data_IF_341490379531
#
_entry.id   IF_341490379531
#
_cell.length_a   1.000
_cell.length_b   1.000
_cell.length_c   1.000
_cell.angle_alpha   90.00
_cell.angle_beta   90.00
_cell.angle_gamma   90.00
#
_symmetry.space_group_name_H-M   'P 1'
#
loop_
_entity.id
_entity.type
_entity.pdbx_description
1 polymer ?
#
# COMPACT_ATOMS: atom_id res chain seq x y z
N UNK A 1 41.96 61.69 29.74
CA UNK A 1 41.31 60.80 30.59
C UNK A 1 40.00 60.43 30.41
N UNK A 2 39.71 59.16 29.77
CA UNK A 2 39.07 58.10 30.27
C UNK A 2 37.76 58.54 30.88
N UNK A 3 36.67 57.78 31.21
CA UNK A 3 36.08 56.59 30.04
C UNK A 3 34.41 57.10 30.50
N UNK A 4 33.71 57.07 29.06
CA UNK A 4 32.35 55.73 28.90
C UNK A 4 31.43 55.95 29.99
N UNK A 5 30.36 55.35 29.69
CA UNK A 5 28.87 54.77 29.81
C UNK A 5 27.95 55.22 29.04
N UNK A 6 27.67 54.90 27.95
CA UNK A 6 26.17 54.90 27.51
C UNK A 6 25.36 53.65 27.74
N UNK A 7 23.65 53.81 28.14
CA UNK A 7 22.99 52.77 28.69
C UNK A 7 22.23 52.37 27.49
N UNK A 8 22.55 51.62 26.73
CA UNK A 8 21.53 50.70 25.53
C UNK A 8 20.55 49.51 25.96
N UNK A 9 18.99 50.37 26.32
CA UNK A 9 18.34 49.42 27.01
C UNK A 9 17.57 48.73 25.68
N UNK A 10 17.77 47.38 25.46
CA UNK A 10 17.41 46.26 24.54
C UNK A 10 16.50 45.94 25.35
N UNK A 11 15.00 46.32 24.08
CA UNK A 11 13.94 45.48 24.41
C UNK A 11 14.14 43.91 23.61
N UNK A 12 14.10 42.77 24.81
CA UNK A 12 14.06 41.56 24.29
C UNK A 12 12.45 41.24 24.18
N UNK A 13 12.22 40.89 22.80
CA UNK A 13 11.10 40.89 22.29
C UNK A 13 11.01 39.19 22.71
N UNK A 14 10.19 38.53 23.78
CA UNK A 14 10.00 37.36 23.93
C UNK A 14 8.86 37.05 22.67
N UNK A 15 9.42 36.21 21.55
CA UNK A 15 8.33 35.65 20.70
C UNK A 15 8.00 33.99 21.56
N UNK A 16 6.98 34.30 21.97
CA UNK A 16 5.85 33.34 22.42
C UNK A 16 6.26 31.71 21.54
N UNK A 17 7.21 30.84 20.97
CA UNK A 17 6.99 30.19 20.35
C UNK A 17 5.65 29.12 21.02
N UNK A 18 4.43 29.43 20.40
CA UNK A 18 2.80 28.34 20.64
C UNK A 18 3.71 26.88 20.10
N UNK A 19 3.28 25.61 20.90
CA UNK A 19 3.96 24.93 20.80
C UNK A 19 3.28 24.09 19.59
N UNK A 20 3.46 23.65 18.72
CA UNK A 20 2.01 23.39 16.93
C UNK A 20 1.60 21.97 18.06
N UNK A 21 0.31 22.31 17.75
CA UNK A 21 -0.37 21.69 18.76
C UNK A 21 -0.68 20.38 17.63
N UNK A 22 -0.03 18.97 18.21
CA UNK A 22 -0.24 18.09 17.31
C UNK A 22 -1.60 17.21 17.05
N UNK A 23 -1.91 18.22 15.72
CA UNK A 23 -3.74 17.38 15.62
C UNK A 23 -3.50 15.84 15.83
N UNK A 24 -4.86 15.83 17.36
CA UNK A 24 -4.81 14.58 17.18
C UNK A 24 -5.02 13.89 16.25
N UNK A 25 -4.55 12.33 16.13
CA UNK A 25 -4.65 11.00 15.02
C UNK A 25 -6.09 11.19 14.29
N UNK A 26 -6.93 10.85 13.72
CA UNK A 26 -8.46 10.80 13.18
C UNK A 26 -7.95 8.92 13.35
N UNK A 27 -9.08 8.47 14.25
CA UNK A 27 -9.58 7.42 14.03
C UNK A 27 -10.87 6.67 13.12
N UNK A 28 -10.45 5.86 11.92
CA UNK A 28 -11.11 5.33 11.37
C UNK A 28 -12.04 4.48 11.47
N UNK A 29 -13.14 3.83 10.84
CA UNK A 29 -13.81 2.53 10.60
C UNK A 29 -13.40 1.82 9.85
N UNK A 30 -12.77 0.32 10.78
CA UNK A 30 -12.37 -1.05 10.20
C UNK A 30 -13.54 -1.58 10.31
N UNK A 31 -14.11 -1.77 8.99
CA UNK A 31 -15.54 -3.48 8.57
C UNK A 31 -14.42 -4.51 7.88
N UNK A 32 -14.91 -5.70 8.60
CA UNK A 32 -14.82 -6.85 7.62
C UNK A 32 -15.64 -7.23 7.11
N UNK A 33 -15.54 -7.54 6.23
CA UNK A 33 -15.98 -8.27 4.67
C UNK A 33 -15.55 -9.38 3.70
N UNK A 34 -14.91 -10.11 4.83
CA UNK A 34 -14.39 -11.29 4.65
C UNK A 34 -15.35 -12.44 4.68
N UNK A 35 -14.95 -13.38 3.67
CA UNK A 35 -15.54 -14.62 3.80
C UNK A 35 -14.97 -15.63 3.23
N UNK A 36 -15.32 -17.24 4.28
CA UNK A 36 -14.19 -18.21 4.08
C UNK A 36 -13.95 -18.84 3.10
N UNK A 37 -13.01 -19.18 2.65
CA UNK A 37 -12.71 -20.55 1.47
C UNK A 37 -11.77 -21.57 1.49
N UNK A 38 -11.64 -22.35 0.69
CA UNK A 38 -10.67 -23.69 0.62
C UNK A 38 -9.71 -22.91 -0.30
N UNK A 39 -9.67 -22.14 -1.27
CA UNK A 39 -8.92 -22.04 -2.16
C UNK A 39 -7.70 -20.63 -1.68
N UNK A 40 -6.83 -21.14 -1.93
CA UNK A 40 -5.29 -20.12 -1.75
C UNK A 40 -5.28 -18.90 -2.59
N UNK A 41 -5.77 -19.36 -3.79
CA UNK A 41 -5.91 -17.95 -4.60
C UNK A 41 -7.09 -17.08 -4.42
N UNK A 42 -7.99 -17.33 -3.81
CA UNK A 42 -8.71 -16.15 -3.43
C UNK A 42 -8.72 -15.17 -2.49
N UNK A 43 -8.41 -13.72 -3.27
CA UNK A 43 -8.44 -12.61 -1.91
C UNK A 43 -9.64 -12.25 -1.08
N UNK A 44 -10.64 -13.44 -0.49
CA UNK A 44 -11.15 -13.57 0.14
C UNK A 44 -11.38 -12.48 1.80
N UNK A 45 -10.04 -12.15 1.98
CA UNK A 45 -9.56 -11.59 3.27
C UNK A 45 -10.29 -9.94 2.62
N UNK A 46 -11.00 -9.11 3.23
CA UNK A 46 -11.58 -7.94 2.77
C UNK A 46 -11.76 -6.85 3.96
N UNK A 47 -11.32 -6.17 3.97
CA UNK A 47 -11.30 -5.14 4.99
C UNK A 47 -11.19 -3.87 4.70
N UNK A 48 -11.91 -3.04 5.25
CA UNK A 48 -12.82 -1.50 4.44
C UNK A 48 -12.02 -0.30 5.44
N UNK A 49 -11.24 0.88 5.17
CA UNK A 49 -11.44 1.54 6.19
C UNK A 49 -12.12 3.02 5.31
N UNK A 50 -12.56 3.59 6.95
CA UNK A 50 -13.75 4.82 6.75
C UNK A 50 -13.77 5.84 7.36
N UNK A 51 -13.30 7.23 7.58
CA UNK A 51 -13.82 8.37 7.85
C UNK A 51 -13.72 9.55 7.31
N UNK A 52 -14.97 10.29 7.06
CA UNK A 52 -14.58 11.32 5.99
C UNK A 52 -14.22 12.73 6.00
N UNK A 53 -13.27 12.38 6.70
CA UNK A 53 -12.02 13.48 7.61
C UNK A 53 -10.78 13.16 6.89
N UNK A 54 -10.36 12.17 6.46
CA UNK A 54 -8.92 11.39 6.74
C UNK A 54 -8.83 11.50 5.18
N UNK A 55 -7.64 12.59 5.03
CA UNK A 55 -7.14 13.05 3.71
C UNK A 55 -5.35 12.40 3.59
N UNK A 56 -4.22 12.61 4.65
CA UNK A 56 -3.59 11.74 4.66
C UNK A 56 -3.02 10.10 5.73
N UNK A 57 -2.54 9.46 4.96
CA UNK A 57 -2.53 8.16 6.00
C UNK A 57 -0.93 7.44 5.27
N UNK A 58 -0.87 6.57 5.98
CA UNK A 58 0.38 5.81 5.38
C UNK A 58 0.02 4.29 5.27
N UNK A 59 1.09 3.39 4.50
CA UNK A 59 0.53 2.16 4.34
C UNK A 59 1.70 1.85 4.33
N UNK A 60 2.29 0.69 5.03
CA UNK A 60 3.34 -0.18 5.40
C UNK A 60 3.32 -1.65 4.51
N UNK A 61 3.79 -1.86 4.18
CA UNK A 61 4.15 -3.82 4.19
C UNK A 61 5.62 -3.51 4.80
N UNK A 62 5.43 -4.31 5.64
CA UNK A 62 6.63 -4.76 6.70
C UNK A 62 7.19 -6.15 6.51
N UNK A 63 8.31 -6.33 6.43
CA UNK A 63 8.69 -8.03 6.52
C UNK A 63 8.16 -8.75 7.63
N UNK A 64 7.72 -9.88 7.50
CA UNK A 64 6.42 -10.86 8.26
C UNK A 64 7.61 -11.23 9.84
N UNK A 65 6.86 -11.11 11.15
CA UNK A 65 8.18 -11.78 11.85
C UNK A 65 8.38 -12.70 11.85
N UNK A 66 8.40 -13.98 11.00
CA UNK A 66 8.72 -14.75 10.68
C UNK A 66 10.34 -14.76 9.86
N UNK A 67 10.42 -13.83 9.11
CA UNK A 67 11.23 -13.53 8.11
C UNK A 67 12.65 -14.25 8.00
N UNK A 68 12.75 -14.13 9.39
CA UNK A 68 14.21 -14.50 9.78
C UNK A 68 14.84 -16.01 9.81
N UNK A 69 13.27 -16.64 10.21
CA UNK A 69 13.31 -18.22 9.92
C UNK A 69 12.89 -19.00 8.60
N UNK A 70 12.78 -18.21 7.21
CA UNK A 70 12.91 -18.71 6.32
C UNK A 70 13.80 -18.66 5.36
N UNK A 71 14.28 -20.23 5.41
CA UNK A 71 15.25 -20.77 4.82
C UNK A 71 15.04 -21.01 3.08
N UNK A 72 13.76 -21.53 2.92
CA UNK A 72 13.59 -21.42 1.85
C UNK A 72 11.72 -20.85 1.41
N UNK A 73 11.77 -19.90 0.62
CA UNK A 73 10.62 -19.41 0.35
C UNK A 73 9.32 -20.00 -0.36
N UNK A 74 8.30 -20.32 -0.12
CA UNK A 74 7.39 -20.82 -0.81
C UNK A 74 6.20 -19.54 -1.46
N UNK A 75 6.35 -19.36 -3.19
CA UNK A 75 6.10 -18.32 -4.02
C UNK A 75 4.96 -18.79 -4.98
N UNK A 76 5.30 -19.92 -5.26
CA UNK A 76 4.30 -20.89 -6.50
C UNK A 76 2.75 -20.47 -6.21
N UNK A 77 1.62 -20.78 -6.72
CA UNK A 77 0.60 -20.87 -6.83
C UNK A 77 -0.29 -22.23 -6.54
N UNK A 78 -1.23 -21.97 -5.86
CA UNK A 78 -1.89 -22.73 -4.77
C UNK A 78 -2.59 -22.86 -4.92
N UNK A 79 -3.20 -23.53 -6.28
CA UNK A 79 -5.14 -23.97 -7.24
C UNK A 79 -5.57 -24.42 -6.21
N UNK A 80 -5.06 -25.27 -5.20
CA UNK A 80 -5.78 -26.58 -4.43
C UNK A 80 -7.34 -26.13 -3.86
N UNK A 81 -8.39 -26.84 -4.44
CA UNK A 81 -9.87 -26.38 -4.07
C UNK A 81 -10.60 -25.13 -5.18
N UNK A 82 -9.69 -24.33 -5.78
CA UNK A 82 -10.02 -23.86 -6.40
C UNK A 82 -11.01 -23.86 -7.62
N UNK A 83 -11.85 -22.91 -7.66
CA UNK A 83 -13.05 -22.89 -8.85
C UNK A 83 -12.83 -21.83 -9.99
N UNK A 84 -11.49 -21.02 -9.88
CA UNK A 84 -11.29 -20.05 -10.89
C UNK A 84 -11.09 -20.90 -12.04
N UNK A 85 -11.69 -20.28 -13.07
CA UNK A 85 -11.63 -21.01 -14.31
C UNK A 85 -10.52 -20.18 -15.54
N UNK A 86 -10.48 -18.86 -15.12
CA UNK A 86 -9.67 -17.90 -15.98
C UNK A 86 -8.20 -17.95 -15.15
N UNK A 87 -6.92 -18.05 -15.81
CA UNK A 87 -5.61 -18.26 -15.17
C UNK A 87 -5.23 -16.92 -15.64
N UNK A 88 -4.86 -15.99 -14.74
CA UNK A 88 -4.09 -14.74 -15.33
C UNK A 88 -2.15 -14.76 -15.18
N UNK A 89 -1.31 -13.97 -15.82
CA UNK A 89 -2.01 -13.44 -16.88
C UNK A 89 -2.23 -14.65 -18.02
N UNK A 90 -2.61 -14.39 -19.04
CA UNK A 90 -3.06 -15.12 -20.10
C UNK A 90 -1.85 -15.67 -21.23
N UNK A 91 -1.36 -16.58 -21.93
CA UNK A 91 -0.10 -16.89 -22.55
C UNK A 91 0.87 -15.44 -22.68
N UNK A 92 2.27 -15.51 -22.43
CA UNK A 92 3.20 -14.72 -22.46
C UNK A 92 3.42 -13.96 -23.57
N UNK A 93 2.96 -14.74 -24.55
CA UNK A 93 3.59 -14.04 -26.08
C UNK A 93 2.40 -12.71 -26.25
N UNK A 94 1.62 -12.52 -25.53
CA UNK A 94 0.55 -11.02 -25.22
C UNK A 94 0.98 -10.16 -24.71
N UNK A 95 2.19 -10.22 -23.63
CA UNK A 95 2.31 -9.21 -22.47
C UNK A 95 4.14 -8.49 -23.08
N UNK A 96 3.66 -7.25 -23.91
CA UNK A 96 4.45 -6.23 -23.64
C UNK A 96 5.09 -5.65 -23.01
N UNK A 97 6.28 -5.83 -22.44
CA UNK A 97 7.01 -5.03 -21.48
C UNK A 97 7.89 -3.25 -22.21
N UNK A 98 7.42 -2.51 -21.31
CA UNK A 98 7.80 -1.07 -21.28
C UNK A 98 8.22 -0.43 -20.80
N UNK A 99 9.52 0.55 -20.72
CA UNK A 99 10.26 0.87 -20.02
C UNK A 99 10.26 2.40 -20.22
N UNK A 100 9.12 2.74 -19.07
CA UNK A 100 8.60 4.51 -19.00
C UNK A 100 9.91 5.10 -18.88
N UNK A 101 10.73 5.10 -17.44
CA UNK A 101 11.67 5.74 -16.94
C UNK A 101 12.69 4.68 -16.53
N UNK A 102 13.68 5.33 -16.35
CA UNK A 102 14.55 4.73 -15.51
C UNK A 102 15.87 5.69 -15.84
N UNK A 103 16.53 5.42 -14.75
CA UNK A 103 17.79 6.55 -13.93
C UNK A 103 18.72 5.38 -13.15
N UNK A 104 19.91 6.19 -12.44
CA UNK A 104 21.07 5.38 -11.51
C UNK A 104 20.52 4.39 -10.57
N UNK A 105 19.22 5.02 -10.42
CA UNK A 105 18.41 4.66 -8.54
C UNK A 105 17.33 3.45 -9.34
N UNK A 106 16.62 3.87 -9.95
CA UNK A 106 15.48 3.03 -10.36
C UNK A 106 14.72 3.38 -11.38
N UNK A 107 13.77 1.81 -11.92
CA UNK A 107 13.51 1.72 -12.89
C UNK A 107 11.86 1.84 -13.01
N UNK A 108 10.87 2.64 -14.24
CA UNK A 108 9.06 1.95 -13.93
C UNK A 108 9.38 1.61 -15.16
N UNK A 109 8.30 0.57 -14.78
CA UNK A 109 8.18 -0.53 -16.14
C UNK A 109 6.99 -0.37 -16.09
N UNK A 110 6.12 -0.19 -17.49
CA UNK A 110 4.74 -0.70 -17.91
C UNK A 110 4.49 -1.96 -18.87
N UNK A 111 3.37 -2.58 -18.27
CA UNK A 111 3.41 -4.16 -19.28
C UNK A 111 1.92 -3.53 -19.86
N UNK A 112 1.50 -3.84 -21.25
CA UNK A 112 0.61 -4.00 -22.01
C UNK A 112 -0.04 -5.18 -22.23
N UNK A 113 -1.40 -5.97 -22.45
CA UNK A 113 -2.01 -7.25 -22.44
C UNK A 113 -2.99 -6.93 -23.73
N UNK A 114 -2.34 -7.65 -24.29
CA UNK A 114 -3.79 -7.37 -25.63
C UNK A 114 -4.91 -8.17 -25.87
N UNK A 115 -5.20 -9.21 -23.93
CA UNK A 115 -6.11 -9.87 -23.87
C UNK A 115 -6.72 -9.60 -22.58
N UNK A 116 -6.28 -8.24 -22.15
CA UNK A 116 -6.26 -8.20 -20.56
C UNK A 116 -8.55 -8.47 -20.02
N UNK A 117 -8.17 -9.11 -18.94
CA UNK A 117 -9.96 -9.08 -18.57
C UNK A 117 -11.09 -8.41 -18.71
N UNK A 118 -10.20 -7.28 -17.82
CA UNK A 118 -10.79 -5.30 -17.72
C UNK A 118 -10.64 -4.96 -18.74
N UNK A 119 -11.74 -4.52 -19.60
CA UNK A 119 -11.60 -3.05 -20.35
C UNK A 119 -11.38 -1.74 -20.33
N UNK A 120 -10.38 -1.30 -20.65
CA UNK A 120 -10.32 0.09 -20.23
C UNK A 120 -8.84 0.54 -20.73
N UNK A 121 -8.85 2.47 -20.45
CA UNK A 121 -7.84 2.92 -21.24
C UNK A 121 -7.30 3.71 -19.22
N UNK A 122 -6.09 3.40 -19.04
CA UNK A 122 -5.58 4.62 -18.12
C UNK A 122 -4.39 4.74 -17.94
N UNK A 123 -4.05 6.49 -19.04
CA UNK A 123 -3.52 6.30 -19.70
C UNK A 123 -2.10 7.17 -18.06
N UNK A 124 -0.60 5.99 -18.35
CA UNK A 124 0.40 6.39 -17.23
C UNK A 124 1.44 7.72 -17.87
N UNK A 125 1.47 8.85 -17.14
CA UNK A 125 2.58 10.03 -17.99
C UNK A 125 3.18 9.74 -17.17
N UNK A 126 4.81 10.24 -17.79
CA UNK A 126 6.23 10.49 -17.22
C UNK A 126 6.79 11.50 -17.62
N UNK A 127 7.10 12.48 -17.56
CA UNK A 127 7.86 13.47 -18.13
C UNK A 127 6.59 14.44 -19.43
N UNK A 128 6.68 14.43 -20.09
CA UNK A 128 6.24 14.37 -21.39
C UNK A 128 5.40 12.87 -22.10
N UNK A 129 5.95 12.13 -21.51
CA UNK A 129 5.89 10.81 -22.10
C UNK A 129 4.33 10.31 -21.63
N UNK A 130 3.57 10.00 -22.49
CA UNK A 130 2.63 9.19 -22.08
C UNK A 130 2.16 7.85 -22.92
N UNK A 131 1.94 6.80 -22.02
CA UNK A 131 1.92 5.66 -22.67
C UNK A 131 0.15 5.10 -22.47
N UNK A 132 -0.65 4.36 -23.28
CA UNK A 132 -1.68 3.83 -23.25
C UNK A 132 -1.96 2.22 -22.96
N UNK A 133 -2.99 1.55 -22.57
CA UNK A 133 -3.19 0.23 -22.49
C UNK A 133 -2.11 -0.72 -21.49
N UNK A 134 -1.84 0.23 -20.63
CA UNK A 134 -1.09 -0.08 -19.25
C UNK A 134 -1.90 -0.94 -18.22
N UNK A 135 -1.65 -2.16 -18.23
CA UNK A 135 -2.10 -3.17 -17.50
C UNK A 135 -1.76 -3.17 -15.85
N UNK A 136 -0.47 -3.21 -16.46
CA UNK A 136 0.41 -3.33 -14.71
C UNK A 136 1.73 -2.14 -15.10
N UNK A 137 2.06 -1.77 -14.10
CA UNK A 137 2.71 -0.87 -13.71
C UNK A 137 3.88 -1.74 -12.64
N UNK A 138 5.14 -1.57 -12.42
CA UNK A 138 5.92 -2.21 -12.16
C UNK A 138 7.27 -1.26 -11.23
N UNK A 139 7.23 -0.61 -10.03
CA UNK A 139 8.55 -0.08 -9.46
C UNK A 139 9.69 -0.72 -8.79
N UNK A 140 10.91 -0.52 -10.02
CA UNK A 140 12.10 -1.41 -9.43
C UNK A 140 12.89 -0.25 -8.64
N UNK A 141 13.62 -0.41 -7.87
CA UNK A 141 14.67 0.10 -7.36
C UNK A 141 16.17 -0.59 -7.86
N UNK A 142 17.23 -0.02 -8.21
CA UNK A 142 18.44 -0.59 -8.28
C UNK A 142 19.41 -0.69 -7.44
N UNK A 143 19.42 -2.01 -7.02
CA UNK A 143 20.12 -2.50 -5.74
C UNK A 143 21.43 -2.77 -5.91
N UNK A 144 22.72 -2.82 -4.96
CA UNK A 144 24.07 -3.75 -5.50
C UNK A 144 23.54 -5.09 -5.84
N UNK A 145 22.46 -5.64 -5.65
CA UNK A 145 22.11 -6.92 -6.17
C UNK A 145 21.40 -7.09 -7.73
N UNK A 146 20.92 -6.07 -7.87
CA UNK A 146 20.57 -5.80 -9.53
C UNK A 146 18.99 -5.37 -9.25
N UNK A 147 18.39 -4.77 -9.74
CA UNK A 147 17.07 -4.27 -9.70
C UNK A 147 15.96 -5.02 -8.96
N UNK A 148 15.69 -4.68 -8.19
CA UNK A 148 14.41 -5.42 -7.13
C UNK A 148 13.80 -4.56 -7.17
N UNK A 149 12.19 -5.26 -8.08
CA UNK A 149 10.73 -4.82 -8.00
C UNK A 149 10.17 -4.86 -6.32
N UNK A 150 9.33 -3.86 -6.00
CA UNK A 150 9.51 -3.51 -4.75
C UNK A 150 7.81 -3.14 -4.83
N UNK A 151 7.09 -2.12 -5.76
CA UNK A 151 6.00 -2.19 -5.65
C UNK A 151 5.08 -2.26 -7.40
N UNK A 152 3.73 -2.50 -7.47
CA UNK A 152 2.83 -2.97 -8.39
C UNK A 152 2.25 -1.94 -8.28
N UNK A 153 1.44 -1.93 -9.04
CA UNK A 153 -0.20 -1.19 -9.53
C UNK A 153 -0.56 -1.25 -10.55
N UNK A 154 -1.82 -2.04 -10.66
CA UNK A 154 -2.87 -2.62 -11.79
C UNK A 154 -4.04 -1.05 -12.09
N UNK A 155 -3.54 -0.95 -12.94
CA UNK A 155 -4.25 0.90 -13.41
C UNK A 155 -5.79 0.78 -13.39
N UNK A 156 -6.11 -0.39 -14.10
CA UNK A 156 -7.81 -0.53 -14.68
C UNK A 156 -8.35 -1.17 -12.96
N UNK A 157 -7.77 -1.44 -12.23
CA UNK A 157 -8.37 -2.13 -10.80
C UNK A 157 -7.99 -1.28 -9.80
N UNK A 158 -6.87 -0.52 -9.93
CA UNK A 158 -6.60 0.26 -8.51
C UNK A 158 -5.89 -0.47 -7.50
N UNK A 159 -5.74 -1.49 -7.51
CA UNK A 159 -4.83 -2.69 -6.67
C UNK A 159 -3.50 -2.33 -6.37
N UNK A 160 -2.69 -2.10 -5.12
CA UNK A 160 -1.19 -1.73 -4.86
C UNK A 160 -1.02 -2.80 -4.07
N UNK A 161 0.34 -3.36 -4.55
CA UNK A 161 0.87 -4.80 -3.78
C UNK A 161 2.27 -4.08 -3.76
N UNK A 162 2.55 -4.43 -2.38
CA UNK A 162 4.23 -3.45 -1.74
C UNK A 162 5.22 -4.90 -1.27
N UNK A 163 6.29 -4.75 -1.26
CA UNK A 163 7.19 -5.08 -0.90
C UNK A 163 8.81 -5.29 -0.05
N UNK A 164 9.26 -5.37 0.97
CA UNK A 164 10.32 -4.96 1.24
C UNK A 164 11.59 -5.44 0.66
N UNK A 165 12.31 -4.90 0.83
CA UNK A 165 13.65 -5.35 -0.28
C UNK A 165 14.24 -7.09 0.81
N UNK A 166 14.55 -7.79 -0.14
CA UNK A 166 14.79 -8.94 0.56
C UNK A 166 15.88 -8.88 1.39
N UNK A 167 16.21 -9.75 2.68
CA UNK A 167 17.26 -9.68 3.25
C UNK A 167 18.52 -10.49 2.65
N UNK A 168 19.52 -10.83 2.84
CA UNK A 168 20.50 -10.92 2.18
C UNK A 168 20.99 -12.43 1.44
N UNK A 169 20.02 -13.75 2.73
CA UNK A 169 19.45 -14.92 2.30
C UNK A 169 18.80 -15.27 1.63
N UNK A 170 17.60 -14.72 1.49
CA UNK A 170 16.36 -14.49 0.35
C UNK A 170 16.98 -13.66 -0.80
N UNK A 171 16.70 -14.08 -2.42
CA UNK A 171 16.84 -12.94 -3.58
C UNK A 171 15.70 -12.48 -3.46
N UNK A 172 14.12 -12.81 -3.04
CA UNK A 172 13.12 -12.65 -3.24
C UNK A 172 11.84 -12.44 -2.22
N UNK A 173 11.16 -11.44 -1.80
CA UNK A 173 10.13 -11.54 -0.93
C UNK A 173 8.79 -11.86 -2.18
N UNK A 174 8.05 -12.90 -1.55
CA UNK A 174 6.29 -12.54 -2.08
C UNK A 174 5.49 -11.61 -1.65
N UNK A 175 4.81 -11.40 -2.80
CA UNK A 175 3.31 -10.14 -2.90
C UNK A 175 2.62 -11.21 -1.68
N UNK A 176 1.47 -10.98 -1.19
CA UNK A 176 0.31 -10.87 -0.22
C UNK A 176 -0.45 -10.08 -0.41
N UNK A 177 -0.99 -9.42 0.50
CA UNK A 177 -1.82 -8.26 0.91
C UNK A 177 -1.52 -7.27 -0.60
N UNK A 178 -2.99 -6.72 -0.61
CA UNK A 178 -3.02 -5.76 -1.89
C UNK A 178 -3.87 -4.77 -1.15
N UNK A 179 -3.64 -3.50 -1.57
CA UNK A 179 -4.36 -2.31 -0.90
C UNK A 179 -5.04 -1.55 -2.13
N UNK A 180 -5.80 -0.93 -1.79
CA UNK A 180 -6.85 0.30 -2.70
C UNK A 180 -6.52 1.29 -1.64
N UNK A 181 -6.67 2.26 -2.93
CA UNK A 181 -6.69 3.92 -2.10
C UNK A 181 -7.48 4.71 -3.27
N UNK A 182 -8.32 5.27 -2.73
CA UNK A 182 -9.52 6.61 -3.06
C UNK A 182 -11.19 5.53 -3.27
N UNK A 183 -11.55 6.09 -3.94
CA UNK A 183 -13.03 5.99 -4.06
C UNK A 183 -13.33 4.31 -4.46
N UNK A 184 -13.37 3.45 -3.16
CA UNK A 184 -13.68 2.11 -3.71
C UNK A 184 -15.26 2.20 -4.19
N UNK A 185 -15.25 1.08 -5.19
CA UNK A 185 -16.89 0.88 -5.95
C UNK A 185 -16.70 -0.52 -5.77
N UNK A 186 -17.70 -1.23 -5.01
CA UNK A 186 -18.05 -2.61 -5.35
C UNK A 186 -18.75 -2.93 -6.26
N UNK A 187 -18.45 -4.41 -7.03
CA UNK A 187 -19.05 -4.81 -8.63
C UNK A 187 -18.87 -6.01 -8.29
N UNK A 188 -18.59 -6.75 -9.22
CA UNK A 188 -18.06 -8.47 -8.42
C UNK A 188 -17.34 -8.32 -7.82
N UNK A 189 -16.06 -7.30 -7.87
CA UNK A 189 -14.57 -7.22 -6.63
C UNK A 189 -14.56 -5.71 -6.71
N UNK A 190 -14.04 -5.71 -5.01
CA UNK A 190 -14.06 -3.96 -5.13
C UNK A 190 -12.76 -3.80 -6.22
N UNK A 191 -12.87 -1.83 -6.35
CA UNK A 191 -12.31 -1.93 -7.05
C UNK A 191 -11.97 -0.31 -6.87
N UNK A 192 -10.78 0.82 -7.22
CA UNK A 192 -10.98 2.12 -7.32
C UNK A 192 -10.65 2.44 -9.10
N UNK A 193 -11.86 3.03 -9.39
CA UNK A 193 -11.38 3.51 -11.08
C UNK A 193 -10.37 4.50 -11.08
N UNK A 194 -9.52 4.23 -11.71
CA UNK A 194 -8.01 5.97 -12.19
C UNK A 194 -8.56 6.23 -13.68
N UNK A 195 -8.74 7.33 -13.70
CA UNK A 195 -8.80 7.67 -14.59
C UNK A 195 -7.56 8.31 -15.61
N UNK A 196 -6.03 8.23 -14.84
CA UNK A 196 -4.88 8.73 -15.31
C UNK A 196 -3.85 8.58 -14.35
N UNK A 197 -2.94 8.17 -14.40
CA UNK A 197 -1.60 8.04 -13.59
C UNK A 197 -0.76 8.83 -14.27
N UNK A 198 0.24 10.03 -13.33
CA UNK A 198 1.24 10.69 -13.45
C UNK A 198 2.38 10.37 -12.54
N UNK A 199 3.61 9.61 -12.78
CA UNK A 199 4.40 9.68 -12.28
C UNK A 199 5.14 10.40 -12.39
N UNK A 200 6.09 10.81 -11.12
CA UNK A 200 7.26 12.06 -11.05
C UNK A 200 8.37 11.44 -10.37
N UNK A 201 9.10 11.05 -11.17
CA UNK A 201 10.45 10.32 -10.93
C UNK A 201 11.56 10.81 -9.28
N UNK A 202 11.62 12.31 -9.60
CA UNK A 202 12.02 13.02 -8.77
C UNK A 202 11.94 12.40 -7.29
N UNK A 203 10.13 12.48 -6.83
CA UNK A 203 9.82 12.51 -5.56
C UNK A 203 9.13 10.99 -5.35
N UNK A 204 9.45 10.65 -6.70
CA UNK A 204 8.56 8.72 -6.38
C UNK A 204 7.26 8.83 -6.01
N UNK A 205 6.90 9.54 -6.56
CA UNK A 205 5.09 9.84 -6.85
C UNK A 205 4.31 9.53 -7.41
N UNK A 206 3.62 8.79 -7.38
CA UNK A 206 2.74 8.81 -8.54
C UNK A 206 0.96 9.54 -8.28
N UNK A 207 0.79 10.59 -9.00
CA UNK A 207 -0.47 11.60 -9.03
C UNK A 207 -1.54 10.56 -9.62
N UNK A 208 -3.09 10.36 -8.81
CA UNK A 208 -3.85 9.39 -9.56
C UNK A 208 -5.17 10.52 -9.80
N UNK A 209 -5.87 10.16 -10.79
CA UNK A 209 -7.08 10.75 -11.19
C UNK A 209 -8.24 10.30 -11.30
N UNK A 210 -9.29 10.35 -10.69
CA UNK A 210 -10.43 9.96 -10.40
C UNK A 210 -11.84 10.31 -11.22
N UNK A 211 -12.36 9.49 -11.90
CA UNK A 211 -13.40 9.68 -13.01
C UNK A 211 -14.50 10.37 -12.47
N UNK A 212 -14.77 10.71 -10.87
CA UNK A 212 -15.70 11.10 -10.42
C UNK A 212 -14.93 12.33 -9.88
N UNK A 213 -13.65 12.97 -10.55
CA UNK A 213 -13.13 14.22 -9.42
C UNK A 213 -12.16 13.60 -8.48
N UNK A 214 -11.74 15.08 -8.29
CA UNK A 214 -10.89 14.73 -7.00
C UNK A 214 -9.46 13.68 -7.65
N UNK A 215 -8.21 13.56 -6.76
CA UNK A 215 -6.86 13.42 -7.09
C UNK A 215 -6.43 12.28 -5.62
N UNK A 216 -6.03 11.83 -5.76
CA UNK A 216 -4.77 11.08 -4.99
C UNK A 216 -2.75 11.58 -5.42
N UNK A 217 -2.27 11.62 -4.14
CA UNK A 217 -0.99 11.45 -4.31
C UNK A 217 -0.09 10.46 -3.41
N UNK A 218 0.04 9.54 -4.22
CA UNK A 218 1.08 7.97 -3.38
C UNK A 218 2.55 8.40 -3.48
N UNK A 219 3.12 8.67 -2.45
CA UNK A 219 4.78 8.66 -2.50
C UNK A 219 5.39 7.31 -1.94
N UNK A 220 6.40 7.05 -2.62
CA UNK A 220 7.03 6.01 -1.76
C UNK A 220 8.36 6.76 -0.82
N UNK A 221 7.66 6.11 0.13
CA UNK A 221 8.54 7.44 1.18
C UNK A 221 9.54 6.32 2.01
N UNK A 222 9.79 4.96 2.06
CA UNK A 222 10.90 4.64 2.53
C UNK A 222 10.81 2.53 1.70
N UNK A 223 11.86 1.98 1.55
CA UNK A 223 12.13 0.98 1.10
C UNK A 223 13.22 0.42 2.29
N UNK A 224 13.29 -0.84 2.85
CA UNK A 224 14.38 -1.40 3.39
C UNK A 224 14.12 -2.74 3.49
N UNK A 225 15.11 -3.64 4.23
CA UNK A 225 14.67 -4.81 4.10
C UNK A 225 13.72 -5.00 5.64
N UNK A 226 13.55 -4.48 6.14
CA UNK A 226 12.30 -4.03 7.24
C UNK A 226 10.76 -3.83 6.66
N UNK A 227 10.90 -2.58 5.99
CA UNK A 227 9.73 -2.36 5.42
C UNK A 227 9.49 -1.43 3.91
N UNK A 228 8.46 -1.18 3.02
CA UNK A 228 8.08 -0.84 2.14
C UNK A 228 6.80 0.00 2.38
N UNK A 229 6.87 1.76 2.90
CA UNK A 229 6.11 2.25 3.38
C UNK A 229 6.05 3.28 1.69
N UNK A 230 4.49 3.60 1.64
CA UNK A 230 3.94 4.66 1.04
C UNK A 230 3.23 5.59 1.86
N UNK A 231 3.19 7.16 1.54
CA UNK A 231 1.86 7.92 2.07
C UNK A 231 1.58 8.65 1.30
N UNK A 232 0.27 8.45 1.68
CA UNK A 232 -1.07 8.73 0.50
C UNK A 232 -1.72 10.34 1.16
N UNK A 233 -1.88 11.11 0.13
CA UNK A 233 -2.28 12.61 0.00
C UNK A 233 -4.05 12.42 -0.74
N UNK A 234 -4.67 12.87 -0.04
CA UNK A 234 -5.98 12.44 -0.92
C UNK A 234 -6.86 14.44 -1.27
N UNK A 235 -6.44 14.64 -2.36
CA UNK A 235 -7.24 16.05 -2.98
C UNK A 235 -8.30 16.34 -1.51
N UNK A 236 -9.31 15.40 -1.59
CA UNK A 236 -10.55 15.25 -1.45
C UNK A 236 -10.88 14.59 -0.38
N UNK A 237 -11.71 14.61 0.60
CA UNK A 237 -12.22 13.19 1.54
C UNK A 237 -12.79 12.47 1.26
N UNK A 238 -13.09 11.30 0.82
CA UNK A 238 -13.63 10.32 0.55
C UNK A 238 -15.09 10.34 1.35
N UNK A 239 -16.29 10.54 0.66
CA UNK A 239 -17.35 10.71 1.87
C UNK A 239 -17.95 9.28 1.32
N UNK A 240 -18.89 8.87 2.35
CA UNK A 240 -19.89 7.61 2.32
C UNK A 240 -19.78 6.64 1.32
N UNK A 241 -18.29 5.79 1.27
CA UNK A 241 -17.40 5.16 1.12
C UNK A 241 -16.07 4.97 2.09
N UNK A 242 -15.37 3.57 1.93
CA UNK A 242 -14.22 3.57 2.37
C UNK A 242 -13.05 4.34 1.42
N UNK A 243 -12.52 5.38 2.16
CA UNK A 243 -11.23 6.07 1.26
C UNK A 243 -9.58 5.00 0.99
N UNK A 244 -9.83 3.57 1.66
CA UNK A 244 -8.85 2.40 1.48
C UNK A 244 -9.58 1.27 2.00
N UNK A 245 -8.79 0.55 1.47
CA UNK A 245 -9.32 -0.81 1.69
C UNK A 245 -7.95 -2.14 1.75
N UNK A 246 -7.86 -2.68 2.47
CA UNK A 246 -6.92 -3.94 2.07
C UNK A 246 -7.77 -5.33 1.62
N UNK A 247 -6.78 -6.25 0.78
CA UNK A 247 -7.61 -7.71 0.17
C UNK A 247 -6.41 -8.47 0.74
N UNK A 248 -6.65 -9.80 0.84
CA UNK A 248 -5.22 -10.70 1.02
C UNK A 248 -6.11 -12.24 1.09
N UNK A 249 -5.43 -12.88 1.05
CA UNK A 249 -6.09 -14.55 1.26
C UNK A 249 -5.58 -15.24 2.53
N UNK A 250 -6.93 -16.05 3.22
CA UNK A 250 -6.73 -16.80 4.36
C UNK A 250 -7.59 -18.00 3.91
N UNK A 251 -6.93 -19.14 4.47
CA UNK A 251 -7.87 -20.61 4.35
C UNK A 251 -7.62 -21.43 5.58
N UNK A 252 -5.93 -21.13 6.49
CA UNK A 252 -5.84 -21.61 7.51
C UNK A 252 -4.72 -20.54 8.10
N UNK A 253 -4.48 -20.86 9.35
CA UNK A 253 -3.62 -19.55 10.20
C UNK A 253 -2.04 -20.25 9.23
N UNK A 254 -1.76 -21.57 8.65
CA UNK A 254 0.08 -21.92 8.42
C UNK A 254 -0.88 -21.85 6.62
N UNK A 255 -1.51 -21.45 5.98
CA UNK A 255 -2.12 -21.37 4.78
C UNK A 255 -3.11 -19.84 4.51
N UNK A 256 -2.06 -18.66 4.60
CA UNK A 256 -2.53 -17.41 4.45
C UNK A 256 -1.39 -16.27 3.70
N UNK A 257 -2.18 -15.46 3.40
CA UNK A 257 -1.02 -13.93 3.50
C UNK A 257 -1.08 -13.29 4.65
N UNK A 258 -2.73 -13.54 5.32
CA UNK A 258 -2.72 -13.01 6.46
C UNK A 258 -3.38 -13.77 6.83
N UNK A 259 -3.56 -13.84 7.92
CA UNK A 259 -4.64 -14.54 9.06
C UNK A 259 -4.87 -13.76 10.55
N UNK A 260 -4.92 -12.75 11.21
CA UNK A 260 -4.57 -11.97 12.13
C UNK A 260 -4.53 -10.64 11.83
N UNK A 261 -6.09 -9.19 12.37
CA UNK A 261 -5.56 -7.96 12.60
C UNK A 261 -5.36 -8.02 13.95
N UNK A 262 -4.58 -6.99 14.04
CA UNK A 262 -4.34 -6.13 15.35
C UNK A 262 -4.91 -4.68 15.26
N UNK A 263 -5.03 -3.95 16.31
CA UNK A 263 -5.54 -2.21 16.12
C UNK A 263 -5.59 -1.92 17.29
N UNK A 264 -5.42 -0.38 17.45
CA UNK A 264 -5.08 0.13 18.42
C UNK A 264 -6.34 1.51 18.73
N UNK A 265 -7.20 1.12 19.12
CA UNK A 265 -8.50 2.66 19.71
C UNK A 265 -8.12 3.71 20.04
N UNK A 266 -8.92 4.58 20.07
CA UNK A 266 -8.85 5.85 20.65
C UNK A 266 -8.03 5.96 22.10
N UNK A 267 -8.99 4.77 22.72
CA UNK A 267 -8.46 4.95 24.30
C UNK A 267 -8.00 4.22 24.96
N UNK A 268 -7.39 3.34 23.79
CA UNK A 268 -6.62 2.05 24.46
C UNK A 268 -5.11 2.34 24.43
N UNK A 269 -4.33 1.63 25.58
CA UNK A 269 -3.19 1.57 25.93
C UNK A 269 -2.48 0.50 25.45
N UNK A 270 -3.17 -0.20 24.41
CA UNK A 270 -2.17 -1.31 23.93
C UNK A 270 -3.04 -1.47 22.32
N UNK A 271 -2.23 -2.96 21.90
CA UNK A 271 -3.02 -3.38 20.59
C UNK A 271 -3.49 -3.98 21.28
N UNK A 272 -5.19 -4.55 20.49
CA UNK A 272 -6.00 -5.65 20.30
C UNK A 272 -5.77 -6.32 19.37
N UNK A 273 -5.78 -7.54 19.44
CA UNK A 273 -5.90 -8.85 18.07
C UNK A 273 -6.91 -9.60 18.13
N UNK A 274 -6.98 -10.02 17.12
CA UNK A 274 -8.05 -11.01 16.43
C UNK A 274 -7.42 -12.08 15.75
N UNK A 275 -8.06 -13.23 15.40
CA UNK A 275 -8.20 -14.21 13.84
C UNK A 275 -9.21 -13.26 13.35
N UNK A 276 -8.23 -13.39 11.96
CA UNK A 276 -9.42 -11.97 10.43
C UNK A 276 -10.28 -12.29 10.30
N UNK A 277 -11.19 -13.73 10.19
CA UNK A 277 -12.25 -14.02 10.57
C UNK A 277 -13.57 -13.90 11.50
N UNK A 278 -12.57 -13.76 12.77
CA UNK A 278 -13.45 -13.36 13.98
C UNK A 278 -13.38 -11.88 13.82
N UNK A 279 -12.89 -11.42 13.36
CA UNK A 279 -12.92 -9.66 13.74
C UNK A 279 -14.10 -9.46 12.76
N UNK A 280 -14.58 -8.38 13.48
CA UNK A 280 -16.12 -8.08 12.92
C UNK A 280 -15.74 -6.29 12.54
N UNK A 281 -15.77 -5.46 13.25
CA UNK A 281 -15.06 -4.31 12.95
C UNK A 281 -14.81 -3.80 14.12
N UNK A 282 -13.83 -2.56 14.22
CA UNK A 282 -13.34 -1.50 15.12
C UNK A 282 -13.07 -0.50 14.74
N UNK A 283 -12.88 0.56 15.81
CA UNK A 283 -12.53 1.93 15.45
C UNK A 283 -10.65 1.78 15.22
N UNK A 284 -9.89 2.33 14.70
CA UNK A 284 -8.35 2.22 15.12
C UNK A 284 -7.53 3.60 14.55
N UNK A 285 -6.56 3.83 15.32
CA UNK A 285 -5.83 4.36 14.71
C UNK A 285 -5.13 4.15 14.06
N UNK A 286 -4.30 2.97 14.20
CA UNK A 286 -3.45 2.18 14.01
C UNK A 286 -4.07 0.88 13.92
N UNK A 287 -3.60 0.37 12.73
CA UNK A 287 -4.09 -1.27 12.16
C UNK A 287 -2.86 -1.88 11.50
N UNK A 288 -2.61 -3.52 12.05
CA UNK A 288 -2.24 -4.03 10.86
C UNK A 288 -2.90 -5.12 10.59
N UNK A 289 -2.83 -6.17 9.94
CA UNK A 289 -3.27 -7.41 9.00
C UNK A 289 -1.85 -7.97 8.46
N UNK A 290 -1.52 -9.44 9.47
CA UNK A 290 -0.87 -9.85 8.85
C UNK A 290 -0.69 -11.20 9.59
N UNK A 291 0.09 -12.12 9.99
CA UNK A 291 0.66 -13.43 10.58
C UNK A 291 1.30 -13.86 11.88
N UNK A 292 0.68 -14.70 12.74
CA UNK A 292 1.30 -15.21 13.79
C UNK A 292 2.23 -16.22 13.80
N UNK A 293 2.06 -17.30 12.47
CA UNK A 293 2.75 -18.36 12.38
C UNK A 293 3.32 -17.83 10.65
N UNK A 294 3.95 -19.02 10.74
CA UNK A 294 4.40 -19.80 8.93
C UNK A 294 3.63 -19.94 8.04
N UNK A 295 3.33 -19.54 7.25
CA UNK A 295 2.64 -20.08 5.89
C UNK A 295 3.30 -20.99 5.17
N UNK A 296 2.53 -21.64 4.16
CA UNK A 296 3.09 -22.67 3.20
C UNK A 296 3.04 -21.92 2.31
N UNK A 297 2.34 -20.79 1.90
CA UNK A 297 1.68 -19.78 0.92
C UNK A 297 2.34 -18.63 1.14
N UNK A 298 2.72 -18.45 0.34
CA UNK A 298 3.48 -17.10 0.34
C UNK A 298 4.57 -16.83 1.65
N UNK A 299 5.42 -17.82 1.46
CA UNK A 299 6.00 -17.53 3.20
C UNK A 299 6.56 -16.70 3.60
N UNK A 300 7.15 -15.44 2.83
CA UNK A 300 7.59 -14.41 3.39
C UNK A 300 6.91 -13.35 2.73
N UNK A 301 5.53 -13.29 2.67
CA UNK A 301 4.61 -12.32 2.36
C UNK A 301 4.47 -10.95 3.50
N UNK A 302 4.39 -10.05 3.07
CA UNK A 302 4.26 -8.85 3.91
C UNK A 302 3.43 -8.78 5.16
N UNK A 303 3.56 -8.20 6.02
CA UNK A 303 2.24 -7.89 6.96
C UNK A 303 1.76 -6.38 6.49
N UNK A 304 0.74 -6.31 6.44
CA UNK A 304 0.29 -4.66 6.03
C UNK A 304 -0.05 -3.58 7.44
N UNK A 305 0.40 -2.48 7.31
CA UNK A 305 0.01 -1.83 8.24
C UNK A 305 -0.66 -0.71 7.92
N UNK A 306 -1.37 0.04 8.21
CA UNK A 306 -2.45 1.62 8.12
C UNK A 306 -2.75 2.51 9.46
N UNK A 307 -1.66 3.50 9.23
CA UNK A 307 -1.43 4.56 10.41
C UNK A 307 -1.54 5.84 9.94
N UNK A 308 -1.51 6.77 10.67
CA UNK A 308 -0.88 7.95 10.94
C UNK A 308 -1.91 8.76 9.76
N UNK A 309 -3.76 8.64 10.38
CA UNK A 309 -4.62 9.04 9.96
C UNK A 309 -4.49 10.39 10.20
N UNK A 310 -4.72 11.44 8.99
CA UNK A 310 -5.00 13.16 9.30
C UNK A 310 -6.13 13.55 8.68
N UNK A 311 -6.48 14.80 9.01
CA UNK A 311 -7.36 15.35 8.20
C UNK A 311 -6.90 16.61 6.79
N UNK A 312 -5.30 16.50 7.00
CA UNK A 312 -4.58 17.55 6.12
C UNK A 312 -3.09 16.76 5.60
#
# INVERSE_FOLDING_TARGET
>A
MRLTASALIAALALLAVAPAQAQQPLAVEVRNKSIPTLCAEDDNVYLTFQNPKVRHFRVEARAPAVIGSIAQDSRAPDFTNCTIKDQPPGPEDKVEKIVLFEDDAMQLVGYRHSEFWRKGDVPVRVGDREEKAIYLLQLFSKTARGPYEHLVLYPLDGYWRLRPLPPARLDEVAYGTSVLIGQIDEKERPYVAIQSIRFTPKSKTFDLAFPQGGTASVRVASLTEQSTAIEVTLENPVKRRPFAAVRSMYVTDVNADSSQVAWRAPTDKGWRQKPVMEFRSGRAHDFWLGRAYPSKHNTSAPDTALFDFQPE
#
